data_IF_777653698116
#
_entry.id   IF_777653698116
#
_cell.length_a   1.000
_cell.length_b   1.000
_cell.length_c   1.000
_cell.angle_alpha   90.00
_cell.angle_beta   90.00
_cell.angle_gamma   90.00
#
_symmetry.space_group_name_H-M   'P 1'
#
loop_
_entity.id
_entity.type
_entity.pdbx_description
1 polymer ?
#
# COMPACT_ATOMS: atom_id res chain seq x y z
N UNK A 1 18.07 44.47 65.05
CA UNK A 1 19.37 44.07 65.12
C UNK A 1 19.56 43.13 63.50
N UNK A 2 20.53 43.29 63.07
CA UNK A 2 21.94 43.83 62.94
C UNK A 2 22.68 43.30 61.99
N UNK A 3 22.60 44.24 60.87
CA UNK A 3 24.51 43.83 59.82
C UNK A 3 24.37 43.24 58.95
N UNK A 4 23.91 43.54 57.78
CA UNK A 4 25.58 43.30 56.31
C UNK A 4 26.08 42.11 56.22
N UNK A 5 27.00 41.83 55.08
CA UNK A 5 27.34 43.03 53.82
C UNK A 5 27.85 42.07 53.35
N UNK A 6 27.77 41.89 51.68
CA UNK A 6 28.94 41.87 50.49
C UNK A 6 29.95 40.34 50.36
N UNK A 7 29.48 39.75 49.18
CA UNK A 7 29.97 40.10 47.88
C UNK A 7 31.69 40.02 48.20
N UNK A 8 32.52 39.21 47.35
CA UNK A 8 33.34 39.58 45.91
C UNK A 8 34.26 37.99 45.85
N UNK A 9 34.32 38.16 44.88
CA UNK A 9 35.12 37.05 43.84
C UNK A 9 36.45 37.22 44.72
N UNK A 10 37.79 36.37 44.25
CA UNK A 10 38.66 36.91 43.56
C UNK A 10 39.00 35.50 42.24
N UNK A 11 39.40 36.03 41.39
CA UNK A 11 39.94 35.15 40.38
C UNK A 11 41.80 35.46 40.17
N UNK A 12 42.61 34.47 40.64
CA UNK A 12 43.97 34.26 40.04
C UNK A 12 44.63 32.96 39.79
N UNK A 13 45.09 32.95 38.32
CA UNK A 13 46.38 32.62 37.77
C UNK A 13 46.01 30.97 37.88
N UNK A 14 45.95 30.54 35.91
CA UNK A 14 47.08 30.20 35.70
C UNK A 14 47.89 29.08 35.51
N UNK A 15 48.26 27.96 35.44
CA UNK A 15 49.68 27.24 35.31
C UNK A 15 49.35 25.95 34.29
N UNK A 16 50.65 26.24 33.63
CA UNK A 16 49.93 25.51 32.06
C UNK A 16 51.72 24.08 32.98
N UNK A 17 51.29 22.75 32.55
CA UNK A 17 52.02 21.97 32.47
C UNK A 17 51.71 20.97 31.12
N UNK A 18 52.43 20.69 30.25
CA UNK A 18 52.71 19.69 29.38
C UNK A 18 54.47 19.98 29.27
N UNK A 19 55.28 19.06 29.27
CA UNK A 19 54.72 17.57 28.24
C UNK A 19 55.62 16.32 28.97
N UNK A 20 55.32 15.32 28.91
CA UNK A 20 56.76 13.91 28.41
C UNK A 20 55.46 12.88 27.99
N UNK A 21 56.21 12.63 26.37
CA UNK A 21 56.01 11.92 25.77
C UNK A 21 57.42 10.62 26.47
N UNK A 22 57.10 9.61 26.21
CA UNK A 22 57.97 8.46 26.10
C UNK A 22 58.03 7.52 25.19
N UNK A 23 58.62 6.65 24.62
CA UNK A 23 58.66 6.06 22.94
C UNK A 23 58.04 5.10 22.84
N UNK A 24 57.44 4.84 21.30
CA UNK A 24 56.94 3.86 21.05
C UNK A 24 58.01 2.87 21.36
N UNK A 25 58.10 1.59 21.97
CA UNK A 25 58.61 0.37 21.77
C UNK A 25 57.87 -0.19 20.42
N UNK A 26 58.37 -0.29 19.66
CA UNK A 26 57.45 -0.89 18.30
C UNK A 26 57.79 -2.62 18.85
N UNK A 27 56.78 -3.46 19.80
CA UNK A 27 57.15 -5.19 19.68
C UNK A 27 56.56 -5.61 18.38
N UNK A 28 57.88 -5.43 17.79
CA UNK A 28 57.84 -6.98 16.98
C UNK A 28 56.47 -8.06 16.84
N UNK A 29 55.31 -7.83 16.18
CA UNK A 29 55.22 -9.69 16.53
C UNK A 29 55.45 -10.29 15.15
N UNK A 30 55.61 -11.29 16.08
CA UNK A 30 55.91 -12.80 14.74
C UNK A 30 55.22 -13.20 13.82
N UNK A 31 55.29 -13.38 12.85
CA UNK A 31 54.70 -13.40 11.72
C UNK A 31 53.21 -14.67 11.99
N UNK A 32 52.28 -13.37 11.77
CA UNK A 32 50.98 -14.19 12.54
C UNK A 32 50.64 -15.31 11.29
N UNK A 33 50.70 -16.43 11.27
CA UNK A 33 50.30 -17.75 10.87
C UNK A 33 48.86 -17.54 10.90
N UNK A 34 48.09 -16.80 10.06
CA UNK A 34 46.82 -17.26 9.58
C UNK A 34 45.54 -16.24 9.11
N UNK A 35 45.79 -16.46 7.73
CA UNK A 35 45.02 -15.74 7.02
C UNK A 35 43.26 -16.16 7.71
N UNK A 36 43.00 -15.64 8.60
CA UNK A 36 41.33 -15.65 9.08
C UNK A 36 40.73 -15.03 7.73
N UNK A 37 40.30 -16.16 6.68
CA UNK A 37 38.99 -15.61 5.97
C UNK A 37 38.11 -14.87 6.59
N UNK A 38 38.11 -13.92 5.58
CA UNK A 38 36.76 -13.24 5.61
C UNK A 38 35.86 -13.95 5.95
N UNK A 39 34.81 -13.80 6.88
CA UNK A 39 33.89 -14.12 7.03
C UNK A 39 32.62 -13.38 6.27
N UNK A 40 31.41 -13.81 5.17
CA UNK A 40 30.90 -13.57 4.41
C UNK A 40 29.94 -11.95 5.28
N UNK A 41 30.09 -10.67 4.89
CA UNK A 41 29.97 -9.98 5.31
C UNK A 41 27.84 -10.16 4.84
N UNK A 42 27.33 -10.29 5.46
CA UNK A 42 25.89 -10.28 5.36
C UNK A 42 25.51 -9.04 4.75
N UNK A 43 25.17 -8.89 3.71
CA UNK A 43 24.51 -7.73 2.86
C UNK A 43 23.38 -7.21 3.69
N UNK A 44 23.07 -6.07 3.85
CA UNK A 44 22.06 -4.97 4.83
C UNK A 44 20.64 -6.00 3.43
N UNK A 45 19.65 -6.13 3.89
CA UNK A 45 18.62 -6.67 3.34
C UNK A 45 18.13 -5.51 2.65
N UNK A 46 17.97 -5.53 1.71
CA UNK A 46 17.05 -4.57 0.63
C UNK A 46 16.04 -3.80 1.43
N UNK A 47 16.19 -2.32 1.25
CA UNK A 47 14.88 -1.93 1.21
C UNK A 47 13.76 -2.06 0.26
N UNK A 48 12.16 -2.37 1.14
CA UNK A 48 11.38 -2.37 0.10
C UNK A 48 10.55 -0.91 -0.45
N UNK A 49 10.23 -1.71 -1.50
CA UNK A 49 9.79 0.00 -2.59
C UNK A 49 8.85 0.55 -1.82
N UNK A 50 8.03 0.48 -0.90
CA UNK A 50 7.29 1.09 0.03
C UNK A 50 8.27 2.04 0.93
N UNK A 51 9.34 1.56 1.64
CA UNK A 51 10.24 2.13 1.85
C UNK A 51 11.28 3.58 1.74
N UNK A 52 11.39 3.04 -0.02
CA UNK A 52 12.27 3.74 -0.97
C UNK A 52 11.05 5.19 -1.43
N UNK A 53 9.89 4.78 -1.82
CA UNK A 53 8.91 5.72 -1.86
C UNK A 53 8.98 6.79 -0.41
N UNK A 54 8.79 5.76 0.41
CA UNK A 54 8.94 7.08 1.77
C UNK A 54 9.94 7.96 2.18
N UNK A 55 10.94 7.40 1.90
CA UNK A 55 12.40 8.11 1.64
C UNK A 55 12.56 8.70 1.08
N UNK A 56 12.18 9.14 -0.11
CA UNK A 56 11.93 10.11 -1.30
C UNK A 56 10.85 10.81 -0.74
N UNK A 57 9.71 10.74 -0.28
CA UNK A 57 9.07 11.77 -0.36
C UNK A 57 9.17 13.12 1.31
N UNK A 58 9.67 11.96 2.11
CA UNK A 58 10.33 12.68 3.02
C UNK A 58 11.41 13.96 2.77
N UNK A 59 12.07 13.48 1.76
CA UNK A 59 13.04 14.76 1.44
C UNK A 59 12.58 15.80 0.44
N UNK A 60 11.26 15.55 0.22
CA UNK A 60 10.33 16.44 -0.83
C UNK A 60 9.63 17.36 -0.21
N UNK A 61 8.80 16.68 0.70
CA UNK A 61 7.56 17.09 1.32
C UNK A 61 8.07 17.82 2.65
N UNK A 62 7.21 18.79 2.85
CA UNK A 62 7.21 19.53 4.58
C UNK A 62 7.20 18.66 5.34
N UNK A 63 7.77 18.94 6.81
CA UNK A 63 7.46 17.79 7.95
C UNK A 63 6.90 18.36 8.56
N UNK A 64 5.77 18.96 8.70
CA UNK A 64 4.83 19.04 9.03
C UNK A 64 3.90 18.83 8.94
N UNK A 65 4.03 18.37 7.14
CA UNK A 65 2.98 17.35 6.78
C UNK A 65 3.23 15.77 6.87
N UNK A 66 4.63 15.52 7.15
CA UNK A 66 5.06 14.21 7.26
C UNK A 66 4.66 13.55 8.92
N UNK A 67 3.98 12.35 8.80
CA UNK A 67 3.65 11.87 10.27
C UNK A 67 4.00 9.94 10.24
N UNK A 68 5.10 9.90 11.29
CA UNK A 68 5.58 8.03 11.36
C UNK A 68 4.12 7.60 12.23
N UNK A 69 3.63 6.74 11.69
CA UNK A 69 2.74 5.95 12.37
C UNK A 69 3.34 4.57 12.44
N UNK A 70 2.27 3.90 13.27
CA UNK A 70 3.01 2.62 13.84
C UNK A 70 1.60 1.50 13.73
N UNK A 71 2.19 0.35 13.06
CA UNK A 71 0.73 -0.73 12.71
C UNK A 71 1.71 -1.95 13.23
N UNK A 72 1.57 -2.30 14.28
CA UNK A 72 1.94 -3.53 15.00
C UNK A 72 3.67 -3.44 15.26
N UNK A 73 4.60 -4.28 14.56
CA UNK A 73 5.84 -3.71 14.72
C UNK A 73 6.60 -2.92 13.23
N UNK A 74 5.62 -2.29 12.60
CA UNK A 74 6.02 -1.61 11.29
C UNK A 74 5.83 0.09 12.03
N UNK A 75 6.68 0.57 11.62
CA UNK A 75 6.38 2.41 11.27
C UNK A 75 6.50 2.12 9.88
N UNK A 76 5.23 3.52 9.69
CA UNK A 76 5.31 3.75 7.86
C UNK A 76 4.87 5.18 7.91
N UNK A 77 5.42 5.74 6.99
CA UNK A 77 5.22 6.95 6.26
C UNK A 77 3.25 7.08 6.32
N UNK A 78 3.05 8.50 6.82
CA UNK A 78 1.80 9.01 6.64
C UNK A 78 1.69 10.46 6.47
N UNK A 79 0.93 10.72 5.50
CA UNK A 79 1.12 12.35 4.98
C UNK A 79 -0.35 13.17 5.54
N UNK A 80 -0.28 14.22 6.71
CA UNK A 80 -1.23 14.56 7.44
C UNK A 80 -1.38 15.72 7.17
N UNK A 81 -2.39 16.90 6.45
CA UNK A 81 -2.73 18.02 6.78
C UNK A 81 -4.18 18.50 7.45
N UNK A 82 -4.02 19.14 8.28
CA UNK A 82 -5.33 19.80 9.01
C UNK A 82 -6.08 20.82 8.46
N UNK A 83 -7.37 20.65 8.40
CA UNK A 83 -8.52 21.59 8.03
C UNK A 83 -8.02 23.01 8.11
N UNK A 84 -7.99 24.44 7.45
CA UNK A 84 -7.69 25.48 7.46
C UNK A 84 -9.15 26.03 7.79
N UNK A 85 -9.54 25.36 8.85
CA UNK A 85 -10.78 25.90 9.83
C UNK A 85 -10.63 25.89 11.29
N UNK A 86 -11.08 26.59 11.88
CA UNK A 86 -11.33 26.06 13.35
C UNK A 86 -11.95 25.49 13.74
N UNK A 87 -13.26 24.97 13.08
CA UNK A 87 -14.12 23.79 13.49
C UNK A 87 -14.48 22.56 12.13
N UNK A 88 -13.12 21.93 12.32
CA UNK A 88 -13.24 21.07 11.25
C UNK A 88 -14.19 19.80 11.14
N UNK A 89 -15.00 19.63 10.00
CA UNK A 89 -15.72 18.90 9.90
C UNK A 89 -15.05 17.47 10.23
N UNK A 90 -14.65 16.89 10.21
CA UNK A 90 -13.74 15.71 10.07
C UNK A 90 -12.31 15.65 9.66
N UNK A 91 -12.08 14.29 9.33
CA UNK A 91 -11.09 13.84 8.67
C UNK A 91 -11.53 12.83 7.53
N UNK A 92 -10.53 13.41 6.19
CA UNK A 92 -11.11 12.24 4.99
C UNK A 92 -9.13 11.16 5.33
N UNK A 93 -9.29 9.95 5.39
CA UNK A 93 -8.53 8.98 5.14
C UNK A 93 -8.12 8.46 3.65
N UNK A 94 -7.02 8.56 3.37
CA UNK A 94 -7.00 8.31 1.44
C UNK A 94 -5.86 7.20 1.58
N UNK A 95 -6.40 5.82 1.34
CA UNK A 95 -6.35 4.42 1.42
C UNK A 95 -5.55 4.54 -0.49
N UNK A 96 -4.26 4.55 -0.85
CA UNK A 96 -3.65 4.45 -2.05
C UNK A 96 -4.19 2.89 -2.45
N UNK A 97 -4.22 2.71 -3.99
CA UNK A 97 -3.91 1.32 -4.23
C UNK A 97 -2.12 0.84 -3.98
N UNK A 98 -2.12 -0.64 -4.29
CA UNK A 98 -0.90 -1.00 -5.13
C UNK A 98 0.04 -0.29 -5.66
N UNK A 99 1.41 0.00 -5.10
CA UNK A 99 2.38 0.33 -5.77
C UNK A 99 2.06 2.21 -5.91
N UNK A 100 0.77 2.72 -5.06
CA UNK A 100 0.71 4.16 -5.19
C UNK A 100 1.66 4.85 -3.76
N UNK A 101 1.96 5.64 -3.89
CA UNK A 101 2.68 6.63 -2.43
C UNK A 101 1.22 7.47 -1.68
N UNK A 102 1.70 8.01 -0.54
CA UNK A 102 1.00 8.67 -0.31
C UNK A 102 0.31 9.82 -0.57
N UNK A 103 1.55 10.29 -1.51
CA UNK A 103 1.16 11.54 -2.15
C UNK A 103 1.05 11.57 -4.16
N UNK A 104 0.63 10.29 -4.28
CA UNK A 104 0.75 9.94 -5.61
C UNK A 104 -0.53 10.94 -6.61
N UNK A 105 0.51 11.13 -7.37
CA UNK A 105 0.08 12.86 -8.59
C UNK A 105 -1.56 12.39 -9.00
N UNK A 106 -2.49 11.27 -8.84
CA UNK A 106 -3.11 11.29 -9.33
C UNK A 106 -4.56 10.86 -8.14
N UNK A 107 -5.39 11.44 -7.79
CA UNK A 107 -6.24 11.40 -6.98
C UNK A 107 -5.65 11.57 -5.53
N UNK A 108 -5.10 10.59 -4.56
CA UNK A 108 -4.53 10.88 -3.69
C UNK A 108 -3.96 12.20 -3.47
N UNK A 109 -2.83 12.40 -3.91
CA UNK A 109 -1.93 13.59 -3.38
C UNK A 109 -3.00 14.93 -3.66
N UNK A 110 -3.59 14.72 -4.59
CA UNK A 110 -4.87 16.24 -5.19
C UNK A 110 -5.61 16.26 -3.99
N UNK A 111 -6.27 15.68 -3.87
CA UNK A 111 -7.25 14.69 -3.10
C UNK A 111 -6.92 15.15 -1.39
N UNK A 112 -5.75 15.21 -0.97
CA UNK A 112 -4.68 15.41 0.11
C UNK A 112 -4.80 16.79 0.44
N UNK A 113 -4.44 17.25 -0.59
CA UNK A 113 -4.07 18.95 -0.82
C UNK A 113 -5.34 19.63 -0.93
N UNK A 114 -6.56 19.24 -1.28
CA UNK A 114 -7.73 19.97 -1.58
C UNK A 114 -9.12 19.65 -0.49
N UNK A 115 -9.10 18.77 0.36
CA UNK A 115 -9.66 18.58 1.57
C UNK A 115 -9.54 19.44 2.61
N UNK A 116 -8.26 19.88 2.87
CA UNK A 116 -8.35 20.80 3.93
C UNK A 116 -8.66 22.60 3.79
N UNK A 117 -8.59 22.84 2.50
CA UNK A 117 -9.46 23.58 2.22
C UNK A 117 -10.71 23.99 2.30
N UNK A 118 -11.65 22.96 2.36
CA UNK A 118 -13.20 22.92 2.66
C UNK A 118 -13.43 22.49 3.55
N UNK A 119 -12.64 22.35 4.64
CA UNK A 119 -12.82 22.24 6.12
C UNK A 119 -12.77 20.91 6.31
N UNK A 120 -12.27 20.13 5.87
CA UNK A 120 -11.88 18.48 6.16
C UNK A 120 -10.33 18.44 6.84
N UNK A 121 -10.24 17.81 7.46
CA UNK A 121 -8.53 17.62 7.61
C UNK A 121 -8.06 16.29 7.04
N UNK A 122 -6.98 15.96 6.16
CA UNK A 122 -6.58 14.59 5.73
C UNK A 122 -5.48 14.21 5.98
N UNK A 123 -5.68 12.81 5.70
CA UNK A 123 -4.65 11.92 6.21
C UNK A 123 -4.38 10.98 5.06
N UNK A 124 -3.29 10.53 4.22
CA UNK A 124 -2.74 9.22 3.09
C UNK A 124 -1.62 8.53 3.67
N UNK A 125 -1.95 7.18 3.84
CA UNK A 125 -1.29 6.00 4.46
C UNK A 125 -0.37 5.47 3.65
N UNK A 126 0.81 5.01 3.67
CA UNK A 126 1.28 4.27 2.59
C UNK A 126 0.69 2.44 3.00
N UNK A 127 0.65 2.15 1.90
CA UNK A 127 0.42 0.84 1.82
C UNK A 127 1.75 -0.44 1.74
N UNK A 128 1.51 -0.99 2.51
CA UNK A 128 2.44 -2.25 2.83
C UNK A 128 2.94 -3.25 1.25
N UNK A 129 4.20 -3.49 1.35
CA UNK A 129 3.98 -4.02 0.26
C UNK A 129 3.51 -5.56 -0.08
N UNK A 130 3.38 -6.05 -1.12
CA UNK A 130 2.47 -7.61 -0.78
C UNK A 130 3.25 -8.36 -0.60
N UNK A 131 3.25 -9.40 -0.02
CA UNK A 131 3.98 -10.52 0.98
C UNK A 131 4.24 -11.43 -0.17
N UNK A 132 3.53 -11.25 -1.56
CA UNK A 132 3.95 -12.36 -2.72
C UNK A 132 4.91 -11.53 -3.66
N UNK A 133 6.52 -11.58 -3.30
CA UNK A 133 7.31 -10.58 -4.16
C UNK A 133 8.15 -12.10 -5.03
N UNK A 134 7.23 -13.42 -5.42
CA UNK A 134 8.14 -14.09 -6.54
C UNK A 134 8.07 -13.51 -7.62
N UNK A 135 9.21 -13.13 -8.28
CA UNK A 135 8.36 -12.59 -9.89
C UNK A 135 8.02 -13.83 -10.11
N UNK A 136 6.98 -14.14 -11.24
CA UNK A 136 6.94 -15.30 -11.54
C UNK A 136 7.85 -15.69 -12.85
N UNK A 137 8.62 -16.73 -12.96
CA UNK A 137 9.12 -17.31 -13.80
C UNK A 137 8.95 -17.12 -15.13
N UNK A 138 9.20 -16.26 -15.98
CA UNK A 138 9.08 -16.40 -17.05
C UNK A 138 9.08 -17.36 -17.62
N UNK A 139 7.78 -18.43 -17.90
CA UNK A 139 7.37 -19.59 -19.14
C UNK A 139 8.54 -18.72 -20.16
N UNK A 140 9.34 -19.87 -21.03
CA UNK A 140 9.79 -19.28 -22.14
C UNK A 140 9.14 -19.29 -23.19
N UNK A 141 8.88 -18.09 -24.03
CA UNK A 141 8.18 -18.03 -25.22
C UNK A 141 8.19 -19.41 -25.67
N UNK A 142 7.21 -19.60 -26.07
CA UNK A 142 7.19 -21.47 -27.25
C UNK A 142 7.17 -20.25 -28.87
N UNK A 143 8.68 -20.47 -29.17
CA UNK A 143 9.02 -19.94 -30.27
C UNK A 143 8.06 -19.88 -31.58
N UNK A 144 7.25 -19.25 -32.13
CA UNK A 144 6.57 -19.81 -32.78
C UNK A 144 7.44 -20.15 -34.30
N UNK A 145 7.45 -21.89 -34.83
CA UNK A 145 7.45 -22.34 -35.82
C UNK A 145 7.26 -21.04 -37.17
N UNK A 146 8.19 -21.22 -37.65
CA UNK A 146 8.02 -20.39 -38.89
C UNK A 146 7.22 -21.39 -40.15
N UNK A 147 6.27 -20.79 -40.45
CA UNK A 147 5.85 -21.45 -41.45
C UNK A 147 6.45 -21.18 -42.59
N UNK A 148 6.64 -21.48 -43.58
CA UNK A 148 7.02 -21.08 -44.71
C UNK A 148 8.41 -22.30 -45.22
N UNK A 149 7.84 -23.24 -45.99
CA UNK A 149 8.59 -24.55 -47.20
C UNK A 149 7.66 -25.55 -47.70
N UNK A 150 7.03 -25.10 -48.66
CA UNK A 150 6.83 -26.88 -49.99
C UNK A 150 7.98 -26.83 -50.45
N UNK A 151 8.38 -28.05 -50.67
CA UNK A 151 7.83 -28.84 -51.61
C UNK A 151 8.55 -30.00 -51.73
N UNK A 152 8.05 -31.17 -51.85
CA UNK A 152 7.88 -32.79 -52.48
C UNK A 152 9.08 -34.12 -52.39
N UNK A 153 8.94 -35.11 -52.29
CA UNK A 153 8.22 -36.09 -52.60
C UNK A 153 8.89 -37.48 -52.61
N UNK A 154 7.95 -38.35 -51.82
CA UNK A 154 8.10 -39.69 -52.06
C UNK A 154 8.42 -40.82 -50.70
N UNK A 155 7.66 -41.44 -50.38
CA UNK A 155 7.29 -43.10 -49.48
C UNK A 155 8.30 -43.92 -49.88
N UNK A 156 7.98 -45.23 -49.08
CA UNK A 156 7.92 -45.50 -48.39
C UNK A 156 8.77 -46.88 -47.55
N UNK A 157 8.73 -46.80 -46.31
CA UNK A 157 9.13 -48.59 -45.52
C UNK A 157 9.84 -48.46 -45.23
N UNK A 158 9.44 -49.06 -43.31
CA UNK A 158 9.90 -50.00 -42.88
C UNK A 158 10.20 -49.56 -41.05
N UNK A 159 9.13 -50.00 -40.22
CA UNK A 159 9.30 -50.22 -38.48
C UNK A 159 9.96 -51.60 -38.54
N UNK A 160 10.18 -52.24 -37.63
CA UNK A 160 9.77 -51.72 -36.13
C UNK A 160 11.71 -51.87 -35.15
N UNK A 161 11.32 -51.19 -34.06
CA UNK A 161 11.58 -51.21 -32.88
C UNK A 161 11.55 -50.67 -31.60
N UNK A 162 10.85 -50.98 -30.71
CA UNK A 162 10.97 -50.40 -29.41
C UNK A 162 10.96 -49.57 -28.99
N UNK A 163 10.78 -48.30 -28.43
CA UNK A 163 10.93 -48.03 -26.90
C UNK A 163 9.59 -47.80 -26.00
N UNK A 164 9.26 -48.57 -25.17
CA UNK A 164 8.12 -48.57 -24.11
C UNK A 164 8.26 -46.93 -23.62
N UNK A 165 7.28 -46.34 -24.34
CA UNK A 165 7.13 -44.53 -23.58
C UNK A 165 5.58 -45.72 -22.32
N UNK A 166 6.52 -45.32 -20.83
CA UNK A 166 5.47 -45.34 -19.77
C UNK A 166 4.62 -44.15 -20.14
N UNK A 167 3.38 -44.63 -21.24
CA UNK A 167 2.47 -43.35 -20.54
C UNK A 167 2.50 -43.02 -19.12
N UNK A 168 2.97 -42.21 -18.89
CA UNK A 168 2.18 -41.69 -17.32
C UNK A 168 0.79 -41.48 -17.50
N UNK A 169 -0.10 -42.06 -16.14
CA UNK A 169 -1.89 -42.26 -16.62
C UNK A 169 -2.11 -40.61 -16.70
N UNK A 170 -2.79 -40.49 -17.47
CA UNK A 170 -3.39 -38.80 -17.39
C UNK A 170 -4.16 -38.65 -16.23
N UNK A 171 -4.50 -40.02 -15.68
CA UNK A 171 -5.88 -39.84 -14.56
C UNK A 171 -4.80 -39.23 -13.01
N UNK A 172 -3.50 -39.89 -12.91
CA UNK A 172 -2.48 -39.38 -12.00
C UNK A 172 -2.42 -38.12 -11.74
N UNK A 173 -2.39 -38.09 -13.60
CA UNK A 173 -1.40 -36.34 -13.57
C UNK A 173 -2.24 -35.18 -13.57
N UNK A 174 -4.05 -35.69 -13.81
CA UNK A 174 -5.14 -34.79 -13.56
C UNK A 174 -5.05 -34.73 -12.20
N UNK A 175 -5.40 -35.29 -11.24
CA UNK A 175 -5.63 -35.59 -9.55
C UNK A 175 -3.95 -34.93 -8.94
N UNK A 176 -2.97 -34.85 -9.58
CA UNK A 176 -1.79 -34.44 -9.17
C UNK A 176 -1.65 -32.79 -9.20
N UNK A 177 -2.36 -32.33 -10.48
CA UNK A 177 -2.50 -30.79 -10.79
C UNK A 177 -3.32 -30.23 -9.92
N UNK A 178 -4.91 -30.95 -9.46
CA UNK A 178 -5.96 -30.51 -9.22
C UNK A 178 -5.52 -30.64 -7.32
N UNK A 179 -4.42 -31.40 -7.20
CA UNK A 179 -3.87 -31.35 -5.79
C UNK A 179 -2.89 -30.09 -5.43
N UNK A 180 -2.14 -29.87 -6.45
CA UNK A 180 -1.63 -28.91 -6.57
C UNK A 180 -1.69 -27.57 -6.68
N UNK A 181 -3.13 -27.17 -7.39
CA UNK A 181 -3.84 -26.32 -7.75
C UNK A 181 -4.53 -25.80 -6.04
N UNK A 182 -5.22 -27.41 -5.65
CA UNK A 182 -5.62 -26.60 -4.20
C UNK A 182 -4.76 -26.15 -3.12
N UNK A 183 -3.83 -27.47 -3.20
CA UNK A 183 -2.71 -26.76 -2.10
C UNK A 183 -1.96 -25.13 -2.15
N UNK A 184 -2.18 -24.56 -3.59
CA UNK A 184 -1.56 -23.04 -4.34
C UNK A 184 -2.71 -22.55 -3.72
N UNK A 185 -3.96 -22.43 -3.56
CA UNK A 185 -5.19 -21.79 -3.31
C UNK A 185 -5.28 -21.72 -1.72
N UNK A 186 -4.78 -22.85 -1.23
CA UNK A 186 -4.52 -22.63 0.36
C UNK A 186 -3.75 -22.00 0.97
N UNK A 187 -2.10 -21.51 0.03
CA UNK A 187 -1.36 -20.99 0.41
C UNK A 187 -1.47 -19.48 -0.26
N UNK A 188 -2.06 -19.07 -0.80
CA UNK A 188 -2.52 -17.83 -1.32
C UNK A 188 -3.75 -17.43 -0.40
N UNK A 189 -4.69 -18.18 -0.08
CA UNK A 189 -6.08 -17.77 1.30
C UNK A 189 -5.21 -17.41 2.19
N UNK A 190 -3.76 -17.82 2.60
CA UNK A 190 -3.25 -17.41 3.88
C UNK A 190 -2.64 -16.16 3.96
N UNK A 191 -1.52 -16.09 2.55
CA UNK A 191 -0.78 -14.81 2.08
C UNK A 191 -1.52 -13.78 2.18
N UNK A 192 -3.18 -13.88 1.54
CA UNK A 192 -4.01 -12.86 1.06
C UNK A 192 -4.46 -12.18 2.85
N UNK A 193 -4.73 -13.43 3.67
CA UNK A 193 -5.11 -12.92 5.40
C UNK A 193 -4.08 -12.21 5.91
N UNK A 194 -3.01 -12.97 5.89
CA UNK A 194 -1.52 -12.22 6.51
C UNK A 194 -1.50 -10.90 6.16
N UNK A 195 -2.10 -10.39 4.68
CA UNK A 195 -1.78 -9.59 3.80
C UNK A 195 -2.80 -7.87 4.39
N UNK A 196 -4.20 -9.00 4.33
CA UNK A 196 -5.08 -8.19 5.19
C UNK A 196 -4.92 -7.61 6.55
N UNK A 197 -4.44 -8.16 7.68
CA UNK A 197 -3.96 -7.95 8.74
C UNK A 197 -2.93 -7.06 9.03
N UNK A 198 -2.23 -6.93 7.85
CA UNK A 198 -1.21 -5.60 8.02
C UNK A 198 -1.44 -4.38 7.00
N UNK A 199 -2.78 -4.60 6.51
CA UNK A 199 -3.30 -3.38 6.30
C UNK A 199 -4.18 -2.71 6.63
N UNK A 200 -4.73 -3.69 7.54
CA UNK A 200 -5.78 -2.95 8.70
C UNK A 200 -5.28 -2.65 9.38
N UNK A 201 -3.75 -2.71 9.78
CA UNK A 201 -3.18 -2.36 11.08
C UNK A 201 -3.13 -1.18 10.96
N UNK A 202 -2.67 -0.53 9.77
CA UNK A 202 -2.11 0.89 9.05
C UNK A 202 -3.44 1.28 8.77
N UNK A 203 -4.80 0.83 8.63
CA UNK A 203 -5.88 1.87 8.26
C UNK A 203 -6.01 1.74 9.67
N UNK A 204 -6.10 1.22 10.80
CA UNK A 204 -6.46 1.37 12.67
C UNK A 204 -5.58 2.45 12.93
N UNK A 205 -4.48 2.61 12.55
CA UNK A 205 -3.03 3.39 13.06
C UNK A 205 -3.47 4.76 11.93
N UNK A 206 -4.23 4.73 11.40
CA UNK A 206 -4.85 6.21 10.44
C UNK A 206 -6.06 6.83 11.15
N UNK A 207 -6.97 5.94 11.68
CA UNK A 207 -8.12 5.92 11.95
C UNK A 207 -7.97 6.73 13.34
N UNK A 208 -6.90 5.80 14.65
CA UNK A 208 -6.65 6.29 15.60
C UNK A 208 -5.57 7.43 16.10
N UNK A 209 -5.14 7.94 14.79
CA UNK A 209 -3.95 9.22 14.99
C UNK A 209 -5.41 10.05 14.07
N UNK A 210 -6.19 10.17 13.54
CA UNK A 210 -7.12 11.27 13.14
C UNK A 210 -8.20 11.42 14.40
N UNK A 211 -8.40 10.34 15.21
CA UNK A 211 -9.04 10.55 16.45
C UNK A 211 -8.17 11.36 17.25
N UNK A 212 -7.01 11.02 17.55
CA UNK A 212 -6.27 11.94 18.73
C UNK A 212 -6.22 13.66 18.05
N UNK A 213 -6.07 13.58 16.47
CA UNK A 213 -6.42 15.06 16.02
C UNK A 213 -7.36 15.46 16.14
N UNK A 214 -8.69 15.21 17.04
CA UNK A 214 -9.78 15.61 17.38
C UNK A 214 -11.04 15.20 16.16
N UNK A 215 -10.43 14.34 15.05
CA UNK A 215 -11.70 14.09 14.16
C UNK A 215 -12.52 12.90 15.08
N UNK A 216 -14.04 13.62 14.96
CA UNK A 216 -15.34 12.82 15.09
C UNK A 216 -15.88 12.32 14.07
N UNK A 217 -15.91 12.50 13.09
CA UNK A 217 -16.10 11.87 11.69
C UNK A 217 -14.82 11.83 10.86
N UNK A 218 -15.06 10.23 10.38
CA UNK A 218 -13.75 10.23 9.40
C UNK A 218 -14.80 9.05 8.22
N UNK A 219 -14.06 9.48 6.83
CA UNK A 219 -14.85 9.58 5.72
C UNK A 219 -13.06 8.53 4.96
N UNK A 220 -13.46 7.25 4.98
CA UNK A 220 -12.29 6.56 4.13
C UNK A 220 -12.60 6.79 2.58
N UNK A 221 -11.27 6.91 1.99
CA UNK A 221 -11.60 7.00 0.77
C UNK A 221 -10.32 6.27 -0.12
N UNK A 222 -10.88 4.68 -0.89
CA UNK A 222 -10.00 4.11 -1.66
C UNK A 222 -9.57 4.24 -2.82
N UNK A 223 -8.20 4.45 -3.09
CA UNK A 223 -8.27 4.65 -4.59
C UNK A 223 -7.68 3.27 -5.46
N UNK A 224 -8.42 2.56 -6.34
CA UNK A 224 -7.67 1.58 -6.85
C UNK A 224 -8.33 0.18 -6.35
N UNK A 225 -6.84 -0.43 -6.05
CA UNK A 225 -6.67 -1.75 -4.78
C UNK A 225 -7.24 -1.14 -3.40
N UNK A 226 -6.48 0.10 -2.89
CA UNK A 226 -7.31 0.57 -2.12
C UNK A 226 -8.41 1.09 -1.24
N UNK A 227 -9.46 1.13 -2.23
CA UNK A 227 -11.07 0.56 -2.23
C UNK A 227 -11.42 -0.31 -1.74
N UNK A 228 -10.87 -1.55 -2.77
CA UNK A 228 -11.48 -2.86 -1.60
C UNK A 228 -10.74 -3.39 -0.72
N UNK A 229 -9.28 -2.58 -0.55
CA UNK A 229 -9.09 -2.81 1.28
C UNK A 229 -9.88 -2.09 2.03
N UNK A 230 -10.26 -1.14 1.67
CA UNK A 230 -11.07 0.23 2.95
C UNK A 230 -12.46 -0.88 2.53
N UNK A 231 -13.09 -1.02 1.72
CA UNK A 231 -14.19 -2.02 1.68
C UNK A 231 -13.87 -3.57 2.62
N UNK A 232 -13.51 -4.41 2.50
CA UNK A 232 -12.89 -5.58 3.10
C UNK A 232 -12.49 -4.97 4.93
N UNK A 233 -11.93 -3.80 4.77
CA UNK A 233 -11.60 -3.16 6.23
C UNK A 233 -13.04 -3.31 6.78
N UNK A 234 -14.15 -2.02 6.60
CA UNK A 234 -14.91 -1.79 7.39
C UNK A 234 -16.16 -3.10 7.28
N UNK A 235 -15.59 -4.07 6.67
CA UNK A 235 -16.86 -5.76 6.50
C UNK A 235 -16.38 -6.64 7.72
N UNK A 236 -14.85 -6.54 8.12
CA UNK A 236 -14.11 -6.88 9.03
C UNK A 236 -13.86 -6.49 10.44
N UNK A 237 -14.04 -4.97 10.32
CA UNK A 237 -13.28 -4.32 11.60
C UNK A 237 -14.46 -3.14 11.58
N UNK A 238 -15.88 -3.18 12.31
CA UNK A 238 -16.35 -2.25 12.48
C UNK A 238 -15.57 -1.22 13.27
N UNK A 239 -15.85 0.34 12.68
CA UNK A 239 -15.16 1.09 13.57
C UNK A 239 -16.25 2.49 13.31
N UNK A 240 -17.17 2.94 14.41
CA UNK A 240 -18.23 3.66 14.81
C UNK A 240 -17.80 5.34 14.24
N UNK A 241 -16.34 5.72 14.01
CA UNK A 241 -16.17 6.57 13.97
C UNK A 241 -16.06 6.67 11.98
N UNK A 242 -16.15 5.80 11.82
CA UNK A 242 -15.90 6.05 9.99
C UNK A 242 -17.72 6.13 9.67
N UNK A 243 -17.79 6.94 8.79
CA UNK A 243 -19.32 6.92 8.69
C UNK A 243 -19.63 7.30 7.17
N UNK A 244 -18.47 7.67 6.18
CA UNK A 244 -18.79 7.06 4.95
C UNK A 244 -17.67 6.49 4.11
N UNK A 245 -17.76 5.60 2.94
CA UNK A 245 -16.89 5.21 2.03
C UNK A 245 -16.70 5.66 0.93
N UNK A 246 -15.81 6.21 -0.04
CA UNK A 246 -15.46 6.37 -0.73
C UNK A 246 -14.68 5.55 -1.88
N UNK A 247 -15.58 5.12 -3.04
CA UNK A 247 -14.69 3.71 -3.62
C UNK A 247 -13.74 4.17 -4.81
N UNK A 248 -12.69 4.78 -5.39
CA UNK A 248 -11.97 5.71 -6.38
C UNK A 248 -11.81 4.51 -7.14
N UNK A 249 -12.30 4.65 -8.41
CA UNK A 249 -11.75 3.49 -10.02
C UNK A 249 -11.40 1.77 -8.55
N UNK A 250 -12.37 1.72 -8.21
CA UNK A 250 -11.93 0.17 -7.70
C UNK A 250 -11.68 -0.75 -8.27
N UNK A 251 -10.15 -1.26 -7.65
CA UNK A 251 -9.91 -2.67 -8.53
C UNK A 251 -9.62 -3.61 -7.42
N UNK A 252 -10.55 -4.90 -7.36
CA UNK A 252 -9.56 -5.92 -6.97
C UNK A 252 -8.12 -6.97 -6.98
N UNK A 253 -7.13 -6.69 -5.83
CA UNK A 253 -5.76 -7.11 -6.04
C UNK A 253 -6.46 -8.52 -6.91
N UNK A 254 -5.11 -9.13 -7.38
CA UNK A 254 -4.85 -10.98 -7.96
C UNK A 254 -5.38 -11.78 -6.90
N UNK A 255 -6.22 -12.59 -7.29
CA UNK A 255 -6.91 -13.55 -6.24
C UNK A 255 -7.31 -13.01 -4.87
N UNK A 256 -7.68 -11.79 -4.85
CA UNK A 256 -8.38 -11.35 -3.78
C UNK A 256 -9.93 -11.94 -3.35
N UNK A 257 -10.04 -12.85 -1.72
CA UNK A 257 -10.93 -13.19 -1.77
C UNK A 257 -11.37 -12.43 0.08
N UNK A 258 -12.87 -11.86 0.28
CA UNK A 258 -13.87 -12.38 -0.74
C UNK A 258 -13.09 -10.67 -2.01
N UNK A 259 -14.53 -11.18 -2.75
CA UNK A 259 -14.30 -10.44 -3.96
C UNK A 259 -15.54 -8.71 -3.43
N UNK A 260 -15.09 -7.95 -4.19
CA UNK A 260 -16.26 -6.34 -3.66
C UNK A 260 -17.47 -6.78 -3.90
N UNK A 261 -17.60 -7.67 -5.08
CA UNK A 261 -19.37 -7.89 -5.34
C UNK A 261 -19.83 -8.29 -3.97
N UNK A 262 -19.40 -9.36 -3.18
CA UNK A 262 -20.04 -10.00 -2.30
C UNK A 262 -20.10 -8.43 -0.68
N UNK A 263 -18.89 -7.85 -0.95
CA UNK A 263 -18.92 -7.28 0.21
C UNK A 263 -19.35 -6.14 0.32
N UNK A 264 -19.73 -5.52 -0.68
CA UNK A 264 -20.68 -3.79 -1.09
C UNK A 264 -21.86 -4.00 -0.31
N UNK A 265 -22.82 -5.22 -0.52
CA UNK A 265 -23.72 -5.53 0.13
C UNK A 265 -23.77 -5.37 1.32
N UNK A 266 -22.84 -5.65 2.23
CA UNK A 266 -22.77 -6.11 3.42
C UNK A 266 -21.84 -4.57 4.20
N UNK A 267 -21.55 -3.65 3.13
CA UNK A 267 -21.33 -2.52 4.08
C UNK A 267 -22.06 -1.91 5.15
N UNK A 268 -21.88 -1.34 6.19
CA UNK A 268 -22.46 -0.56 7.51
C UNK A 268 -22.45 1.04 7.39
N UNK A 269 -22.02 1.09 6.43
CA UNK A 269 -21.78 2.62 5.91
C UNK A 269 -22.35 3.08 4.53
N UNK A 270 -22.40 4.34 4.37
CA UNK A 270 -22.59 4.54 3.12
C UNK A 270 -21.39 5.11 2.15
N UNK A 271 -21.89 4.05 0.86
CA UNK A 271 -20.43 4.27 0.03
C UNK A 271 -20.98 4.39 -1.41
N UNK A 272 -19.56 5.22 -2.39
CA UNK A 272 -20.19 5.51 -3.39
C UNK A 272 -18.97 4.82 -3.99
N UNK A 273 -19.41 4.63 -5.32
CA UNK A 273 -18.00 3.68 -6.37
C UNK A 273 -18.18 5.23 -7.70
N UNK A 274 -17.07 5.76 -7.78
CA UNK A 274 -16.82 6.49 -8.60
C UNK A 274 -15.91 6.04 -9.81
N UNK A 275 -16.49 5.65 -10.46
CA UNK A 275 -15.56 5.35 -12.17
C UNK A 275 -15.60 5.98 -12.98
N UNK A 276 -14.83 5.84 -13.91
CA UNK A 276 -14.53 5.73 -15.16
C UNK A 276 -16.03 5.40 -16.25
N UNK A 277 -16.35 6.80 -16.95
CA UNK A 277 -17.26 6.21 -17.93
C UNK A 277 -16.56 5.99 -19.31
N UNK A 278 -15.10 5.71 -19.07
CA UNK A 278 -14.83 5.24 -20.66
C UNK A 278 -14.82 4.07 -21.58
N UNK A 279 -15.17 3.08 -20.67
CA UNK A 279 -15.28 1.60 -20.78
C UNK A 279 -16.54 1.12 -19.85
N UNK A 280 -17.09 0.35 -20.26
CA UNK A 280 -18.24 -0.35 -19.64
C UNK A 280 -17.62 -1.27 -18.39
N UNK A 281 -17.94 -1.05 -17.44
CA UNK A 281 -17.07 -1.63 -16.01
C UNK A 281 -18.39 -3.18 -15.91
N UNK A 282 -18.47 -3.73 -16.20
CA UNK A 282 -19.56 -4.93 -15.72
C UNK A 282 -19.24 -5.36 -14.40
N UNK A 283 -17.92 -5.16 -13.77
CA UNK A 283 -17.78 -5.57 -12.38
C UNK A 283 -18.51 -3.88 -11.30
N UNK A 284 -18.20 -3.23 -11.72
CA UNK A 284 -18.97 -1.90 -11.19
C UNK A 284 -20.60 -2.03 -11.22
N UNK A 285 -21.11 -2.33 -12.48
CA UNK A 285 -22.87 -2.74 -12.73
C UNK A 285 -23.01 -3.47 -11.66
N UNK A 286 -22.09 -4.77 -11.12
CA UNK A 286 -22.33 -5.72 -11.12
C UNK A 286 -22.95 -5.51 -9.35
N UNK A 287 -21.60 -4.80 -8.83
CA UNK A 287 -21.88 -4.22 -7.43
C UNK A 287 -22.87 -3.24 -7.38
N UNK A 288 -23.53 -2.46 -8.25
CA UNK A 288 -24.73 -1.92 -7.86
C UNK A 288 -25.81 -2.37 -8.45
N UNK A 289 -25.93 -3.25 -9.02
CA UNK A 289 -27.13 -4.11 -8.89
C UNK A 289 -27.27 -5.03 -7.71
N UNK A 290 -25.88 -5.57 -7.12
CA UNK A 290 -26.12 -6.75 -5.83
C UNK A 290 -26.55 -5.85 -4.72
N UNK A 291 -25.72 -4.22 -4.61
CA UNK A 291 -26.38 -3.40 -3.71
C UNK A 291 -27.63 -3.07 -3.67
N UNK A 292 -28.41 -2.94 -4.62
CA UNK A 292 -29.70 -2.81 -4.92
C UNK A 292 -30.48 -3.57 -4.52
N UNK A 293 -30.10 -5.30 -4.24
CA UNK A 293 -31.06 -6.34 -3.86
C UNK A 293 -30.98 -6.36 -2.33
N UNK A 294 -30.25 -5.77 -1.68
CA UNK A 294 -29.76 -5.79 -0.45
C UNK A 294 -30.12 -4.47 0.28
N UNK A 295 -31.30 -4.41 2.03
CA UNK A 295 -31.57 -3.50 2.54
C UNK A 295 -30.02 -2.77 3.07
N UNK A 296 -29.46 -1.94 2.78
CA UNK A 296 -28.48 -1.25 3.42
C UNK A 296 -28.43 0.88 3.87
N UNK A 297 -27.27 1.09 3.77
CA UNK A 297 -27.12 2.48 4.67
C UNK A 297 -27.23 3.14 3.31
N UNK A 298 -27.15 2.54 2.04
CA UNK A 298 -27.05 2.98 0.43
C UNK A 298 -25.59 3.13 -0.26
N UNK A 299 -25.87 2.36 -1.43
CA UNK A 299 -24.57 2.25 -2.51
C UNK A 299 -25.24 2.99 -3.33
N UNK A 300 -24.22 4.27 -3.85
CA UNK A 300 -24.59 4.98 -4.93
C UNK A 300 -23.45 4.85 -5.61
N UNK A 301 -23.31 4.67 -7.62
CA UNK A 301 -22.16 5.30 -8.38
C UNK A 301 -22.44 6.50 -9.27
N UNK A 302 -20.93 6.83 -9.27
CA UNK A 302 -20.91 8.75 -9.63
C UNK A 302 -20.30 8.10 -10.70
N UNK A 303 -20.65 8.15 -12.55
CA UNK A 303 -19.60 8.38 -13.11
C UNK A 303 -18.42 9.51 -13.60
N UNK A 304 -17.64 9.44 -13.66
CA UNK A 304 -16.38 10.23 -13.84
C UNK A 304 -15.96 10.46 -15.42
N UNK A 305 -15.66 11.39 -16.06
CA UNK A 305 -15.54 11.35 -17.58
C UNK A 305 -13.61 11.73 -17.26
N UNK A 306 -12.88 10.72 -18.24
CA UNK A 306 -11.61 10.99 -18.50
C UNK A 306 -11.32 12.17 -19.53
N UNK A 307 -10.53 13.13 -18.75
CA UNK A 307 -10.42 14.55 -20.07
C UNK A 307 -8.95 14.31 -20.44
N UNK A 308 -9.22 13.93 -21.58
CA UNK A 308 -7.82 13.50 -22.78
C UNK A 308 -6.69 14.71 -22.50
N UNK A 309 -5.60 14.82 -22.16
CA UNK A 309 -4.46 15.90 -22.59
C UNK A 309 -5.35 17.35 -21.46
N UNK A 310 -6.00 16.94 -20.63
CA UNK A 310 -6.16 17.96 -18.89
C UNK A 310 -6.42 17.58 -17.87
N UNK A 311 -5.05 16.67 -17.28
CA UNK A 311 -5.21 16.08 -16.04
C UNK A 311 -5.77 17.04 -14.72
N UNK A 312 -5.65 18.30 -14.91
CA UNK A 312 -5.81 19.36 -13.57
C UNK A 312 -7.15 19.21 -13.69
N UNK A 313 -7.70 19.73 -15.14
CA UNK A 313 -9.61 19.56 -15.16
C UNK A 313 -10.07 17.99 -14.57
N UNK A 314 -9.41 17.07 -15.03
CA UNK A 314 -9.95 15.79 -15.05
C UNK A 314 -9.73 15.68 -12.73
N UNK A 315 -8.85 16.14 -12.70
CA UNK A 315 -8.65 16.07 -11.04
C UNK A 315 -9.58 16.98 -10.16
N UNK A 316 -10.07 18.03 -11.09
CA UNK A 316 -10.82 19.41 -10.44
C UNK A 316 -11.92 18.39 -10.21
N UNK A 317 -12.57 17.86 -11.90
CA UNK A 317 -13.73 16.94 -11.72
C UNK A 317 -14.08 16.26 -11.10
N UNK A 318 -12.83 15.21 -10.52
CA UNK A 318 -12.97 13.83 -9.44
C UNK A 318 -12.93 14.79 -8.54
N UNK A 319 -11.96 15.54 -7.40
CA UNK A 319 -12.50 16.32 -6.54
C UNK A 319 -14.27 17.13 -6.05
N UNK A 320 -14.52 17.88 -6.91
CA UNK A 320 -15.81 18.13 -6.60
C UNK A 320 -16.75 17.64 -6.44
N UNK A 321 -16.70 16.41 -7.38
CA UNK A 321 -17.49 14.55 -7.15
C UNK A 321 -17.11 14.19 -6.32
N UNK A 322 -16.37 13.76 -5.55
CA UNK A 322 -16.27 13.19 -4.22
C UNK A 322 -16.69 14.45 -2.52
N UNK A 323 -16.22 15.44 -3.18
CA UNK A 323 -16.56 16.49 -1.82
C UNK A 323 -18.26 16.95 -2.13
N UNK A 324 -18.65 17.03 -3.40
CA UNK A 324 -19.47 17.06 -3.50
C UNK A 324 -20.62 15.69 -2.50
N UNK A 325 -20.50 14.66 -2.68
CA UNK A 325 -20.82 13.52 -2.58
C UNK A 325 -20.46 13.37 -0.53
N UNK A 326 -19.48 13.35 -0.11
CA UNK A 326 -19.04 13.34 1.32
C UNK A 326 -19.63 14.85 2.18
N UNK A 327 -20.43 15.88 1.52
CA UNK A 327 -20.97 17.08 1.96
C UNK A 327 -22.05 17.11 1.92
N UNK A 328 -22.83 15.89 1.22
CA UNK A 328 -24.13 15.41 0.86
C UNK A 328 -24.89 15.29 2.57
N UNK A 329 -25.85 16.27 2.60
CA UNK A 329 -26.54 15.99 4.02
C UNK A 329 -27.30 14.85 3.65
N UNK A 330 -28.07 14.23 4.69
CA UNK A 330 -28.96 13.05 4.51
C UNK A 330 -30.12 13.59 4.58
N UNK A 331 -30.85 13.43 3.08
CA UNK A 331 -32.72 14.07 3.49
C UNK A 331 -33.22 13.06 4.54
N UNK A 332 -33.94 13.98 5.60
CA UNK A 332 -34.36 13.08 6.56
C UNK A 332 -35.94 12.51 6.18
#
# INVERSE_FOLDING_TARGET
MSYTFRATFPALFLSLILPCALPAVAADPAPAKDAAADAPVERAPLLSRSQEDAIALERQLPREDQQQLQAGDESFLALWKPANTDTPEGAVIIVPGDAESPDWPDAVGPLRRKFPDVGWSSLSITMPDPLDNTPGAREPDATPADANASKATETPKETPKDASATAKDPAAEAEALAAAETAKAAADEEINKAQAERIFARIEAAISFAQQNKARSIVLIGHSSGAYWAARFLNERTSPVVQKLVMLAAREPLNAKPSLLDMVPQLKVKAVDLIYKNSPDEAAKARLQASKRTKGPGFTQIGLINIAGSGDTEQEQLFRRVRGWIDAKEEK
#
